data_IF_090896316086
#
_entry.id   IF_090896316086
#
_cell.length_a   1.000
_cell.length_b   1.000
_cell.length_c   1.000
_cell.angle_alpha   90.00
_cell.angle_beta   90.00
_cell.angle_gamma   90.00
#
_symmetry.space_group_name_H-M   'P 1'
#
loop_
_entity.id
_entity.type
_entity.pdbx_description
1 polymer ?
#
# COMPACT_ATOMS: atom_id res chain seq x y z
N UNK A 1 -2.33 8.53 2.67
CA UNK A 1 -1.77 7.54 2.08
C UNK A 1 -0.51 7.25 2.89
N UNK A 2 -0.68 5.68 3.58
CA UNK A 2 -0.04 5.31 4.39
C UNK A 2 1.24 4.33 3.78
N UNK A 3 0.63 3.48 2.11
CA UNK A 3 1.69 2.45 2.09
C UNK A 3 1.73 2.40 0.24
N UNK A 4 2.44 1.72 -0.04
CA UNK A 4 2.34 1.89 -1.85
C UNK A 4 2.45 0.63 -2.30
N UNK A 5 2.23 -0.01 -3.34
CA UNK A 5 2.47 -1.15 -4.41
C UNK A 5 3.84 -1.09 -4.65
N UNK A 6 4.14 -2.79 -4.04
CA UNK A 6 5.33 -2.76 -4.40
C UNK A 6 6.43 -1.94 -6.24
N UNK A 7 7.34 -1.71 -5.99
CA UNK A 7 7.59 -1.25 -7.31
C UNK A 7 7.06 0.22 -7.85
N UNK A 8 6.07 0.53 -7.16
CA UNK A 8 5.18 1.63 -7.68
C UNK A 8 6.12 2.84 -7.55
N UNK A 9 5.96 3.75 -8.57
CA UNK A 9 6.57 5.30 -8.22
C UNK A 9 5.20 5.91 -7.95
N UNK A 10 5.36 6.75 -6.49
CA UNK A 10 4.68 7.12 -6.01
C UNK A 10 4.40 8.79 -6.69
N UNK A 11 4.94 9.24 -7.20
CA UNK A 11 4.83 10.64 -7.79
C UNK A 11 4.14 10.20 -9.28
N UNK A 12 4.74 9.32 -10.21
CA UNK A 12 3.84 9.21 -11.79
C UNK A 12 2.67 8.23 -10.93
N UNK A 13 2.96 7.28 -10.76
CA UNK A 13 2.12 6.03 -10.71
C UNK A 13 0.75 6.76 -9.83
N UNK A 14 0.69 6.89 -8.44
CA UNK A 14 -0.42 7.73 -7.78
C UNK A 14 -0.72 9.53 -7.75
N UNK A 15 0.22 10.17 -7.40
CA UNK A 15 -0.02 11.76 -7.11
C UNK A 15 -0.29 12.28 -8.30
N UNK A 16 0.77 12.21 -9.53
CA UNK A 16 -0.30 12.50 -10.68
C UNK A 16 -1.50 12.49 -11.29
N UNK A 17 -1.55 11.13 -10.77
CA UNK A 17 -3.38 10.87 -11.54
C UNK A 17 -4.62 11.11 -10.23
N UNK A 18 -3.96 11.69 -9.39
CA UNK A 18 -5.00 12.29 -8.36
C UNK A 18 -5.76 13.76 -8.12
N UNK A 19 -6.95 14.12 -8.13
CA UNK A 19 -6.55 15.61 -8.29
C UNK A 19 -6.51 15.98 -7.08
N UNK A 20 -6.49 15.40 -5.61
CA UNK A 20 -6.30 15.87 -4.46
C UNK A 20 -5.00 15.28 -3.84
N UNK A 21 -4.07 15.73 -3.23
CA UNK A 21 -2.97 15.67 -2.93
C UNK A 21 -3.71 14.94 -1.47
N UNK A 22 -3.39 13.41 -1.31
CA UNK A 22 -3.68 12.78 0.19
C UNK A 22 -2.42 13.24 1.51
N UNK A 23 -2.72 13.26 2.41
CA UNK A 23 -2.11 13.65 3.54
C UNK A 23 -1.11 12.45 3.65
N UNK A 24 -0.12 12.44 3.83
CA UNK A 24 1.24 11.20 3.58
C UNK A 24 1.48 10.76 5.20
N UNK A 25 1.06 9.47 5.28
CA UNK A 25 1.74 9.11 6.50
C UNK A 25 2.96 9.23 6.99
N UNK A 26 3.14 9.58 8.16
CA UNK A 26 4.75 9.51 8.99
C UNK A 26 5.84 8.41 8.69
N UNK A 27 5.15 7.32 8.22
CA UNK A 27 5.81 6.24 7.92
C UNK A 27 5.21 5.42 6.72
N UNK A 28 5.88 5.77 5.78
CA UNK A 28 5.38 5.24 4.35
C UNK A 28 6.14 3.68 4.01
N UNK A 29 5.01 2.68 3.94
CA UNK A 29 5.60 1.76 3.73
C UNK A 29 5.28 0.74 2.21
N UNK A 30 5.81 -0.08 1.75
CA UNK A 30 5.29 -1.07 0.77
C UNK A 30 4.32 -1.91 1.36
N UNK A 31 3.09 -1.94 0.66
CA UNK A 31 1.69 -3.22 0.63
C UNK A 31 2.40 -4.54 1.07
N UNK A 32 1.75 -5.45 1.30
CA UNK A 32 2.39 -6.44 2.04
C UNK A 32 2.31 -7.23 0.57
N UNK A 33 3.41 -7.92 0.34
CA UNK A 33 3.71 -8.37 -1.06
C UNK A 33 2.81 -10.03 -0.99
N UNK A 34 2.10 -10.25 -0.55
CA UNK A 34 1.37 -11.77 -0.50
C UNK A 34 0.33 -10.87 -1.21
N UNK A 35 -0.20 -9.92 -1.21
CA UNK A 35 -1.28 -9.29 -2.01
C UNK A 35 -0.85 -9.30 -3.61
N UNK A 36 -0.17 -9.56 -3.98
CA UNK A 36 0.61 -9.79 -5.36
C UNK A 36 0.78 -10.91 -5.76
N UNK A 37 0.65 -11.79 -4.56
CA UNK A 37 0.85 -13.38 -5.12
C UNK A 37 -0.12 -14.34 -5.68
N UNK A 38 -0.35 -15.25 -6.48
CA UNK A 38 -1.27 -15.83 -6.65
C UNK A 38 -1.80 -17.31 -5.69
N UNK A 39 -0.75 -16.99 -4.88
CA UNK A 39 -1.21 -18.18 -3.46
C UNK A 39 -1.91 -17.84 -2.94
N UNK A 40 -2.37 -18.90 -1.77
CA UNK A 40 -3.45 -18.70 -0.67
C UNK A 40 -2.51 -17.56 0.50
N UNK A 41 -3.27 -15.98 0.49
CA UNK A 41 -2.40 -15.08 1.56
C UNK A 41 -2.09 -16.24 2.79
N UNK A 42 -3.20 -16.99 3.49
CA UNK A 42 -2.89 -17.48 4.83
C UNK A 42 -3.02 -16.43 5.95
N UNK A 43 -4.27 -15.91 5.63
CA UNK A 43 -4.15 -14.79 6.56
C UNK A 43 -4.80 -15.51 8.18
N UNK A 44 -3.71 -15.26 8.65
CA UNK A 44 -3.62 -16.07 10.36
C UNK A 44 -3.06 -15.00 11.29
N UNK A 45 -3.85 -14.00 12.26
CA UNK A 45 -4.04 -13.22 12.82
C UNK A 45 -3.67 -12.23 12.34
N UNK A 46 -3.98 -11.45 10.95
CA UNK A 46 -3.56 -10.20 10.49
C UNK A 46 -4.64 -9.19 10.72
N UNK A 47 -5.31 -9.57 11.44
CA UNK A 47 -6.55 -8.26 12.11
C UNK A 47 -6.42 -8.19 13.82
N UNK A 48 -5.59 -7.62 13.94
CA UNK A 48 -5.53 -6.56 15.06
C UNK A 48 -6.09 -4.96 14.70
N UNK A 49 -7.11 -5.44 15.03
CA UNK A 49 -8.37 -4.26 15.48
C UNK A 49 -8.42 -3.07 16.34
N UNK A 50 -7.56 -2.67 15.70
CA UNK A 50 -7.39 -1.48 16.89
C UNK A 50 -8.25 -0.40 17.26
#
# INVERSE_FOLDING_TARGET
>A
MVETAPGADIDKDNLSKIESRPQMGKKMKEMDKRLFSKSAMRIIRDLEIF
#
